data_IF_267815727585
#
_entry.id   IF_267815727585
#
_cell.length_a   1.000
_cell.length_b   1.000
_cell.length_c   1.000
_cell.angle_alpha   90.00
_cell.angle_beta   90.00
_cell.angle_gamma   90.00
#
_symmetry.space_group_name_H-M   'P 1'
#
loop_
_entity.id
_entity.type
_entity.pdbx_description
1 polymer ?
#
# COMPACT_ATOMS: atom_id res chain seq x y z
N UNK A 1 -12.29 -32.78 21.21
CA UNK A 1 -11.57 -31.70 21.88
C UNK A 1 -12.33 -30.65 20.82
N UNK A 2 -12.38 -29.46 21.26
CA UNK A 2 -12.69 -28.26 20.11
C UNK A 2 -11.28 -28.05 19.71
N UNK A 3 -11.55 -28.37 18.41
CA UNK A 3 -10.18 -28.30 16.88
C UNK A 3 -9.62 -26.94 16.82
N UNK A 4 -9.35 -26.21 17.71
CA UNK A 4 -9.28 -24.78 18.00
C UNK A 4 -8.12 -24.00 19.26
N UNK A 5 -7.29 -23.49 18.98
CA UNK A 5 -6.47 -23.14 19.86
C UNK A 5 -6.39 -21.75 19.98
N UNK A 6 -6.50 -20.37 20.96
CA UNK A 6 -6.38 -19.08 20.84
C UNK A 6 -4.96 -18.92 21.71
N UNK A 7 -3.77 -18.30 20.58
CA UNK A 7 -3.00 -17.70 21.24
C UNK A 7 -2.12 -16.35 20.59
N UNK A 8 -2.17 -15.25 21.73
CA UNK A 8 -1.78 -13.89 21.18
C UNK A 8 -2.74 -13.06 20.40
N UNK A 9 -3.89 -13.57 20.70
CA UNK A 9 -5.03 -12.94 19.64
C UNK A 9 -5.70 -13.92 18.00
N UNK A 10 -4.60 -14.52 18.17
CA UNK A 10 -5.24 -15.54 16.62
C UNK A 10 -5.75 -17.29 17.12
N UNK A 11 -6.21 -17.21 16.33
CA UNK A 11 -6.98 -18.28 16.35
C UNK A 11 -6.43 -19.55 15.55
N UNK A 12 -5.35 -20.53 15.84
CA UNK A 12 -5.06 -21.87 15.17
C UNK A 12 -6.37 -23.09 15.14
N UNK A 13 -6.61 -23.50 14.12
CA UNK A 13 -7.61 -24.68 14.08
C UNK A 13 -6.78 -25.53 13.16
N UNK A 14 -7.05 -26.86 13.88
CA UNK A 14 -6.35 -27.95 13.31
C UNK A 14 -6.06 -28.80 12.15
N UNK A 15 -6.33 -27.85 11.14
CA UNK A 15 -6.53 -27.53 9.53
C UNK A 15 -5.45 -26.38 9.44
N UNK A 16 -5.19 -25.80 10.13
CA UNK A 16 -4.26 -24.55 9.38
C UNK A 16 -5.10 -23.31 8.66
N UNK A 17 -6.56 -23.65 8.92
CA UNK A 17 -7.52 -23.60 7.72
C UNK A 17 -7.26 -21.32 7.50
N UNK A 18 -7.23 -20.99 8.98
CA UNK A 18 -6.95 -19.52 9.36
C UNK A 18 -8.65 -18.94 8.83
N UNK A 19 -9.39 -18.71 7.77
CA UNK A 19 -10.30 -18.53 7.18
C UNK A 19 -11.44 -17.69 7.88
N UNK A 20 -12.19 -18.11 9.06
CA UNK A 20 -13.44 -17.67 9.62
C UNK A 20 -12.99 -16.92 10.76
N UNK A 21 -12.47 -16.72 11.31
CA UNK A 21 -12.44 -15.79 12.61
C UNK A 21 -11.78 -14.41 11.95
N UNK A 22 -10.66 -14.12 10.60
CA UNK A 22 -9.97 -13.30 10.60
C UNK A 22 -10.83 -12.39 9.34
N UNK A 23 -11.48 -13.11 8.55
CA UNK A 23 -12.74 -12.37 7.93
C UNK A 23 -13.60 -11.78 8.65
N UNK A 24 -14.68 -12.53 9.09
CA UNK A 24 -15.34 -11.78 10.31
C UNK A 24 -14.68 -10.78 11.67
N UNK A 25 -13.80 -10.45 11.97
CA UNK A 25 -13.05 -9.60 12.36
C UNK A 25 -12.86 -8.21 11.44
N UNK A 26 -12.27 -8.69 10.21
CA UNK A 26 -11.96 -7.30 8.70
C UNK A 26 -13.35 -7.09 8.56
N UNK A 27 -14.65 -8.25 8.30
CA UNK A 27 -15.26 -7.76 8.03
C UNK A 27 -16.68 -6.60 8.91
N UNK A 28 -16.30 -7.12 10.30
CA UNK A 28 -16.93 -6.00 11.42
C UNK A 28 -15.86 -4.20 10.99
N UNK A 29 -14.85 -4.42 11.34
CA UNK A 29 -14.05 -3.33 10.99
C UNK A 29 -14.25 -2.35 9.58
N UNK A 30 -14.75 -3.23 8.77
CA UNK A 30 -14.96 -2.73 7.82
C UNK A 30 -16.34 -1.79 7.44
N UNK A 31 -17.39 -2.48 7.99
CA UNK A 31 -18.38 -1.82 8.99
C UNK A 31 -18.81 -0.27 8.80
N UNK A 32 -17.36 -0.13 9.82
CA UNK A 32 -16.73 1.51 10.50
C UNK A 32 -16.59 2.59 9.16
N UNK A 33 -15.95 1.50 8.41
CA UNK A 33 -15.50 2.23 7.09
C UNK A 33 -16.29 2.28 6.26
N UNK A 34 -17.51 2.03 6.20
CA UNK A 34 -18.88 2.12 5.04
C UNK A 34 -19.76 2.82 5.76
N UNK A 35 -19.45 2.95 7.26
CA UNK A 35 -20.77 4.39 7.35
C UNK A 35 -19.93 5.46 7.42
N UNK A 36 -19.19 5.82 7.16
CA UNK A 36 -18.53 7.23 7.30
C UNK A 36 -17.35 7.74 5.74
N UNK A 37 -17.78 6.26 4.52
CA UNK A 37 -17.36 6.22 3.83
C UNK A 37 -17.92 6.71 2.05
N UNK A 38 -18.99 7.43 2.86
CA UNK A 38 -20.23 7.50 1.72
C UNK A 38 -19.46 8.29 0.51
N UNK A 39 -19.51 8.22 -0.75
CA UNK A 39 -19.22 9.12 -2.05
C UNK A 39 -19.75 10.65 -2.14
N UNK A 40 -20.38 11.09 -1.37
CA UNK A 40 -20.84 12.19 -1.66
C UNK A 40 -20.89 13.31 -0.48
N UNK A 41 -20.88 12.74 0.83
CA UNK A 41 -20.90 13.61 2.09
C UNK A 41 -19.93 13.02 3.13
N UNK A 42 -19.39 11.98 2.65
CA UNK A 42 -18.58 11.02 3.51
C UNK A 42 -16.55 11.38 3.76
N UNK A 43 -15.97 10.93 4.55
CA UNK A 43 -14.71 11.56 5.18
C UNK A 43 -14.03 11.81 3.68
N UNK A 44 -12.92 12.70 3.61
CA UNK A 44 -11.72 12.46 2.88
C UNK A 44 -10.81 11.42 2.31
N UNK A 45 -10.51 11.15 1.52
CA UNK A 45 -9.91 10.28 1.01
C UNK A 45 -8.73 9.73 2.11
N UNK A 46 -7.75 10.91 2.25
CA UNK A 46 -6.59 10.45 3.36
C UNK A 46 -6.92 10.28 4.77
N UNK A 47 -8.28 10.24 5.10
CA UNK A 47 -8.65 10.37 6.53
C UNK A 47 -9.36 8.85 6.11
N UNK A 48 -9.78 8.37 5.26
CA UNK A 48 -10.85 6.99 4.56
C UNK A 48 -9.25 5.98 4.74
N UNK A 49 -8.16 6.22 4.08
CA UNK A 49 -7.30 5.36 4.03
C UNK A 49 -6.42 5.24 5.31
N UNK A 50 -6.57 6.28 6.34
CA UNK A 50 -6.12 6.42 7.66
C UNK A 50 -6.83 5.38 8.38
N UNK A 51 -8.19 5.13 8.11
CA UNK A 51 -9.10 4.99 9.01
C UNK A 51 -8.99 3.12 8.16
N UNK A 52 -8.97 3.04 7.03
CA UNK A 52 -8.76 1.56 6.28
C UNK A 52 -7.07 0.95 7.16
N UNK A 53 -6.20 1.66 6.86
CA UNK A 53 -5.28 1.33 7.36
C UNK A 53 -4.60 1.00 8.82
N UNK A 54 -5.63 1.73 9.73
CA UNK A 54 -5.24 1.56 10.99
C UNK A 54 -6.44 0.12 11.78
N UNK A 55 -7.65 -0.29 11.29
CA UNK A 55 -8.55 -0.82 11.42
C UNK A 55 -8.85 -2.16 10.71
N UNK A 56 -8.46 -1.76 9.51
CA UNK A 56 -8.28 -3.60 8.79
C UNK A 56 -7.17 -3.45 8.88
N UNK A 57 -6.09 -2.84 8.00
CA UNK A 57 -4.59 -3.63 7.39
C UNK A 57 -4.02 -3.86 8.77
N UNK A 58 -3.98 -3.45 9.47
CA UNK A 58 -3.42 -3.53 10.84
C UNK A 58 -3.84 -5.01 11.11
N UNK A 59 -4.45 -5.63 11.11
CA UNK A 59 -5.53 -6.69 11.26
C UNK A 59 -5.32 -7.72 10.37
N UNK A 60 -4.84 -7.63 9.26
CA UNK A 60 -4.30 -8.55 8.51
C UNK A 60 -2.86 -8.15 8.00
N UNK A 61 -1.57 -7.15 8.79
CA UNK A 61 -1.20 -7.56 8.86
C UNK A 61 -0.49 -8.11 10.02
N UNK A 62 -1.26 -8.09 10.97
CA UNK A 62 -0.78 -9.18 12.47
C UNK A 62 -0.53 -10.29 12.32
N UNK A 63 -1.07 -10.99 11.63
CA UNK A 63 -1.66 -12.34 11.41
C UNK A 63 -0.89 -13.22 10.00
N UNK A 64 -0.42 -11.47 9.49
CA UNK A 64 0.21 -12.22 8.07
C UNK A 64 1.29 -13.13 7.58
N UNK A 65 2.11 -13.29 8.60
CA UNK A 65 3.24 -14.34 8.59
C UNK A 65 2.93 -15.80 9.07
N UNK A 66 1.43 -15.79 9.76
CA UNK A 66 0.53 -17.49 9.80
C UNK A 66 -0.20 -17.52 8.34
N UNK A 67 -1.13 -16.89 8.45
CA UNK A 67 -1.60 -17.14 7.56
C UNK A 67 -1.49 -17.01 6.19
N UNK A 68 -0.03 -16.51 6.21
CA UNK A 68 0.24 -16.47 4.68
C UNK A 68 0.69 -17.65 3.62
N UNK A 69 1.07 -18.87 4.63
CA UNK A 69 1.51 -20.34 3.59
C UNK A 69 -0.34 -20.73 3.50
N UNK A 70 -1.49 -20.07 3.79
CA UNK A 70 -3.26 -20.69 3.35
C UNK A 70 -2.74 -20.58 1.92
N UNK A 71 -4.38 -21.85 1.61
CA UNK A 71 -4.09 -21.94 0.79
C UNK A 71 -4.60 -21.07 -0.37
N UNK A 72 -4.76 -20.95 -1.61
CA UNK A 72 -4.87 -19.64 -2.41
C UNK A 72 -6.32 -19.16 -2.39
N UNK A 73 -7.45 -20.08 -2.04
CA UNK A 73 -8.92 -19.71 -1.87
C UNK A 73 -9.25 -18.81 -0.79
N UNK A 74 -8.05 -19.23 0.26
CA UNK A 74 -8.46 -18.57 1.48
C UNK A 74 -7.57 -17.16 1.48
N UNK A 75 -6.74 -17.34 1.18
CA UNK A 75 -5.73 -15.75 0.58
C UNK A 75 -6.79 -14.77 -0.15
N UNK A 76 -7.83 -15.07 -1.01
CA UNK A 76 -8.74 -14.44 -1.94
C UNK A 76 -9.44 -13.64 -1.19
N UNK A 77 -9.92 -14.72 -0.24
CA UNK A 77 -11.61 -13.84 0.33
C UNK A 77 -11.01 -12.84 1.56
N UNK A 78 -9.56 -13.06 1.44
CA UNK A 78 -9.31 -11.47 2.61
C UNK A 78 -8.74 -10.27 1.30
N UNK A 79 -8.23 -10.93 -0.17
CA UNK A 79 -8.26 -9.88 -1.04
C UNK A 79 -9.38 -9.36 -1.16
N UNK A 80 -10.39 -10.13 -1.16
CA UNK A 80 -12.08 -8.99 -1.86
C UNK A 80 -11.80 -8.32 -0.81
N UNK A 81 -12.27 -8.60 0.69
CA UNK A 81 -12.22 -7.15 1.71
C UNK A 81 -11.16 -6.18 1.46
N UNK A 82 -9.76 -6.70 1.13
CA UNK A 82 -8.88 -5.47 1.06
C UNK A 82 -9.59 -4.55 -0.55
N UNK A 83 -9.66 -5.31 -1.46
CA UNK A 83 -10.17 -4.62 -2.47
C UNK A 83 -11.91 -3.89 -2.12
N UNK A 84 -12.18 -3.81 -1.58
CA UNK A 84 -13.96 -4.00 -0.88
C UNK A 84 -13.67 -2.50 -0.12
N UNK A 85 -12.49 -2.68 0.93
CA UNK A 85 -12.29 -1.50 1.61
C UNK A 85 -11.73 -0.20 0.17
N UNK A 86 -10.02 -0.59 -0.39
CA UNK A 86 -10.18 0.20 -1.38
C UNK A 86 -10.85 1.06 -2.11
N UNK A 87 -12.09 0.45 -2.66
CA UNK A 87 -13.74 1.07 -3.87
C UNK A 87 -14.31 1.72 -2.77
N UNK A 88 -14.15 1.42 -1.38
CA UNK A 88 -14.69 2.76 -0.62
C UNK A 88 -13.66 3.88 -0.60
N UNK A 89 -12.93 3.73 0.33
CA UNK A 89 -11.87 4.67 -0.07
C UNK A 89 -11.80 5.78 -1.09
N UNK A 90 -11.85 4.92 -2.30
CA UNK A 90 -11.49 6.27 -3.77
C UNK A 90 -13.00 6.07 -4.29
N UNK A 91 -14.04 5.98 -3.91
CA UNK A 91 -15.61 6.03 -4.00
C UNK A 91 -15.59 5.35 -5.36
N UNK A 92 -14.74 4.23 -5.64
CA UNK A 92 -14.54 3.61 -7.41
C UNK A 92 -16.20 2.72 -7.30
N UNK A 93 -16.14 2.06 -8.26
CA UNK A 93 -17.69 1.14 -8.74
C UNK A 93 -16.76 -0.30 -8.73
N UNK A 94 -18.06 -0.73 -8.50
CA UNK A 94 -17.40 -2.39 -8.32
C UNK A 94 -16.69 -3.32 -9.51
N UNK A 95 -17.26 -2.58 -10.64
CA UNK A 95 -16.93 -2.79 -11.87
C UNK A 95 -15.39 -2.33 -12.43
N UNK A 96 -14.75 -1.59 -11.79
CA UNK A 96 -13.53 -0.94 -11.74
C UNK A 96 -12.42 -2.00 -11.64
N UNK A 97 -11.03 -1.74 -12.15
CA UNK A 97 -10.24 -2.67 -12.41
C UNK A 97 -9.54 -2.62 -11.25
N UNK A 98 -9.03 -3.71 -10.70
CA UNK A 98 -8.54 -4.18 -9.23
C UNK A 98 -7.14 -3.49 -8.89
N UNK A 99 -6.11 -3.95 -10.17
CA UNK A 99 -4.79 -3.46 -10.17
C UNK A 99 -5.06 -1.65 -10.55
N UNK A 100 -5.85 -1.18 -10.74
CA UNK A 100 -6.08 0.59 -11.12
C UNK A 100 -6.18 1.18 -9.80
N UNK A 101 -7.00 0.90 -8.75
CA UNK A 101 -7.16 0.65 -7.29
C UNK A 101 -5.80 0.84 -6.40
N UNK A 102 -4.84 -0.50 -6.61
CA UNK A 102 -3.83 0.01 -6.19
C UNK A 102 -2.86 0.92 -6.46
N UNK A 103 -2.36 1.12 -7.39
CA UNK A 103 -1.63 2.46 -7.96
C UNK A 103 -2.61 3.56 -7.38
N UNK A 104 -3.95 3.63 -8.02
CA UNK A 104 -4.53 5.09 -7.48
C UNK A 104 -4.39 5.31 -5.82
N UNK A 105 -4.87 4.13 -4.73
CA UNK A 105 -5.02 4.51 -3.37
C UNK A 105 -3.28 4.61 -2.54
N UNK A 106 -2.30 4.01 -3.74
CA UNK A 106 -0.68 3.86 -3.50
C UNK A 106 -0.55 2.85 -2.25
N UNK A 107 -1.50 2.02 -2.28
CA UNK A 107 -1.44 0.20 -1.49
C UNK A 107 -1.28 -0.73 -2.04
N UNK A 108 -0.44 -1.85 -2.40
CA UNK A 108 0.15 -2.32 -2.98
C UNK A 108 -0.95 -3.60 -2.17
N UNK A 109 -0.86 -4.92 -3.80
CA UNK A 109 -2.09 -5.94 -2.91
C UNK A 109 -1.40 -6.41 -1.79
N UNK A 110 -2.17 -7.29 -1.41
CA UNK A 110 -2.10 -8.23 0.16
C UNK A 110 -1.08 -9.01 0.23
N UNK A 111 -0.74 -9.73 -1.09
CA UNK A 111 0.82 -10.69 -1.39
C UNK A 111 1.73 -9.80 -1.41
N UNK A 112 1.84 -8.71 -1.84
CA UNK A 112 3.32 -7.80 -1.76
C UNK A 112 3.61 -7.45 -0.28
N UNK A 113 2.47 -7.23 0.31
CA UNK A 113 2.56 -6.61 1.55
C UNK A 113 3.02 -7.77 2.61
N UNK A 114 2.78 -9.17 2.39
CA UNK A 114 2.42 -10.47 3.17
C UNK A 114 4.20 -10.57 3.09
N UNK A 115 4.50 -10.92 2.19
CA UNK A 115 6.21 -10.76 1.30
C UNK A 115 7.29 -9.62 2.17
N UNK A 116 6.74 -8.15 1.75
CA UNK A 116 7.53 -7.20 3.17
C UNK A 116 7.54 -7.69 4.03
N UNK A 117 5.88 -8.10 5.12
CA UNK A 117 6.22 -8.61 6.26
C UNK A 117 7.02 -9.41 6.61
N UNK A 118 6.85 -10.60 5.64
CA UNK A 118 8.08 -12.17 6.24
C UNK A 118 9.33 -11.55 5.92
N UNK A 119 9.72 -10.79 4.63
CA UNK A 119 10.87 -10.19 4.52
C UNK A 119 11.46 -9.27 6.46
N UNK A 120 10.42 -8.25 6.72
CA UNK A 120 11.14 -7.87 7.68
C UNK A 120 11.01 -9.04 8.90
N UNK A 121 10.02 -9.87 8.79
CA UNK A 121 10.29 -10.76 9.87
C UNK A 121 11.82 -11.64 10.19
N UNK A 122 12.23 -12.22 8.56
CA UNK A 122 13.47 -13.43 8.57
C UNK A 122 14.54 -12.70 8.79
N UNK A 123 14.59 -11.53 8.57
CA UNK A 123 15.60 -10.30 8.85
C UNK A 123 15.94 -10.07 10.82
N UNK A 124 14.44 -9.60 11.38
CA UNK A 124 14.64 -9.39 12.21
C UNK A 124 14.71 -10.96 13.33
N UNK A 125 14.29 -12.00 12.82
CA UNK A 125 14.81 -13.45 13.14
C UNK A 125 16.56 -13.37 13.12
N UNK A 126 16.77 -13.38 12.02
CA UNK A 126 18.45 -13.61 11.88
C UNK A 126 19.18 -12.84 12.85
N UNK A 127 18.69 -11.23 13.12
CA UNK A 127 19.23 -10.76 14.38
C UNK A 127 19.04 -11.08 15.93
N UNK A 128 18.38 -12.24 15.78
CA UNK A 128 17.62 -12.94 16.99
C UNK A 128 18.15 -14.40 17.03
N UNK A 129 19.47 -15.31 17.45
CA UNK A 129 20.29 -16.34 17.49
C UNK A 129 18.98 -17.14 18.60
N UNK A 130 18.99 -16.66 19.37
CA UNK A 130 18.38 -17.24 20.84
C UNK A 130 16.58 -17.20 20.59
N UNK A 131 16.29 -17.00 19.43
CA UNK A 131 14.88 -16.91 19.58
C UNK A 131 14.65 -18.73 18.90
N UNK A 132 13.37 -19.41 19.12
CA UNK A 132 12.89 -20.64 19.22
C UNK A 132 12.53 -20.85 17.58
N UNK A 133 12.25 -20.05 16.61
CA UNK A 133 12.31 -20.31 14.90
C UNK A 133 13.45 -19.88 14.47
N UNK A 134 14.57 -19.60 15.25
CA UNK A 134 15.30 -19.00 14.23
C UNK A 134 15.84 -20.28 13.43
N UNK A 135 16.20 -21.31 14.39
CA UNK A 135 16.77 -22.83 13.87
C UNK A 135 15.85 -23.48 13.06
N UNK A 136 14.61 -23.13 13.65
CA UNK A 136 13.68 -23.58 11.99
C UNK A 136 13.96 -23.12 10.75
N UNK A 137 14.00 -22.07 10.90
CA UNK A 137 14.10 -21.32 9.56
C UNK A 137 15.56 -21.24 8.78
N UNK A 138 16.41 -21.26 9.33
CA UNK A 138 17.94 -21.07 8.86
C UNK A 138 18.65 -22.12 8.96
N UNK A 139 18.86 -23.19 9.82
CA UNK A 139 19.79 -24.18 10.25
C UNK A 139 18.80 -25.62 10.10
N UNK A 140 17.64 -25.73 9.92
CA UNK A 140 16.44 -26.61 9.66
C UNK A 140 17.18 -26.94 8.03
N UNK A 141 17.38 -28.13 7.44
CA UNK A 141 17.28 -29.15 5.89
C UNK A 141 15.99 -28.93 5.51
N UNK A 142 16.01 -27.64 4.91
CA UNK A 142 14.47 -28.18 3.86
C UNK A 142 14.52 -28.96 3.30
N UNK A 143 15.49 -29.94 3.29
CA UNK A 143 15.04 -31.53 3.10
C UNK A 143 14.50 -32.57 3.98
N UNK A 144 14.61 -31.96 5.35
CA UNK A 144 13.99 -32.64 6.55
C UNK A 144 12.46 -32.31 7.22
N UNK A 145 11.97 -30.99 6.45
CA UNK A 145 10.34 -31.19 6.25
C UNK A 145 9.76 -32.22 5.37
N UNK A 146 9.06 -33.18 5.57
CA UNK A 146 8.94 -34.58 4.43
C UNK A 146 8.15 -33.56 3.26
N UNK A 147 8.88 -33.78 2.15
CA UNK A 147 8.14 -33.01 0.77
C UNK A 147 7.69 -34.25 0.44
N UNK A 148 6.57 -34.82 1.15
CA UNK A 148 5.49 -35.19 0.93
C UNK A 148 4.40 -34.12 1.52
N UNK A 149 3.93 -33.31 0.18
CA UNK A 149 2.60 -33.15 -0.49
C UNK A 149 2.53 -31.78 -1.69
N UNK A 150 1.76 -32.37 -2.38
CA UNK A 150 1.17 -31.33 -3.49
C UNK A 150 1.02 -29.91 -2.69
N UNK A 151 1.74 -29.16 -2.30
CA UNK A 151 1.55 -28.14 -1.34
C UNK A 151 2.44 -26.74 -1.90
N UNK A 152 1.74 -26.08 -2.25
CA UNK A 152 2.56 -24.46 -2.48
C UNK A 152 3.68 -24.26 -1.51
N UNK A 153 4.93 -23.75 -1.76
CA UNK A 153 6.04 -23.28 -0.55
C UNK A 153 5.68 -22.02 0.14
N UNK A 154 6.13 -22.91 1.68
CA UNK A 154 5.19 -21.86 2.60
C UNK A 154 5.93 -19.71 2.23
N UNK A 155 5.32 -19.22 2.72
CA UNK A 155 5.49 -17.86 2.90
C UNK A 155 7.22 -17.67 2.89
N UNK A 156 7.33 -17.78 3.83
CA UNK A 156 9.20 -17.53 4.51
C UNK A 156 9.82 -18.42 3.23
N UNK A 157 9.81 -19.64 3.03
CA UNK A 157 10.46 -19.95 2.09
C UNK A 157 10.59 -19.33 0.40
N UNK A 158 9.19 -18.71 0.29
CA UNK A 158 9.23 -17.94 -1.25
C UNK A 158 9.81 -16.27 -0.61
N UNK A 159 10.04 -16.12 0.31
CA UNK A 159 10.36 -14.70 0.73
C UNK A 159 12.26 -14.66 0.74
N UNK A 160 13.14 -16.15 0.60
CA UNK A 160 14.22 -16.49 0.34
C UNK A 160 14.52 -15.85 -1.04
N UNK A 161 13.73 -16.42 -1.94
CA UNK A 161 14.22 -15.67 -3.32
C UNK A 161 14.16 -14.25 -3.67
N UNK A 162 12.86 -13.61 -3.03
CA UNK A 162 13.38 -12.09 -2.81
C UNK A 162 14.38 -11.48 -2.11
N UNK A 163 14.91 -12.40 -1.09
CA UNK A 163 15.95 -11.90 -0.25
C UNK A 163 17.22 -12.04 -1.55
N UNK A 164 17.24 -12.89 -1.87
CA UNK A 164 18.18 -13.20 -3.07
C UNK A 164 18.01 -12.25 -4.77
N UNK A 165 17.24 -11.93 -4.55
CA UNK A 165 16.59 -11.01 -6.24
C UNK A 165 16.82 -9.42 -5.40
N UNK A 166 16.94 -9.32 -4.25
CA UNK A 166 16.95 -7.96 -3.51
C UNK A 166 18.70 -7.32 -3.03
N UNK A 167 19.40 -8.75 -3.26
CA UNK A 167 20.88 -8.78 -3.35
C UNK A 167 21.58 -8.05 -1.97
N UNK A 168 20.23 -9.01 -0.59
CA UNK A 168 20.61 -8.80 0.52
C UNK A 168 21.80 -10.30 0.98
N UNK A 169 23.35 -9.40 1.91
CA UNK A 169 23.73 -10.95 2.12
C UNK A 169 23.20 -10.84 3.94
N UNK A 170 22.60 -11.58 4.10
CA UNK A 170 21.96 -11.80 5.83
C UNK A 170 23.40 -12.06 6.41
N UNK A 171 24.35 -12.58 6.32
CA UNK A 171 25.46 -12.50 7.38
C UNK A 171 26.22 -11.23 7.49
N UNK A 172 25.56 -10.01 6.98
CA UNK A 172 26.18 -8.70 7.03
C UNK A 172 25.20 -8.60 8.34
N UNK A 173 24.20 -9.15 9.05
CA UNK A 173 23.06 -8.64 9.41
C UNK A 173 23.88 -8.77 11.48
N UNK A 174 23.74 -8.01 12.03
CA UNK A 174 24.86 -8.35 13.39
C UNK A 174 23.35 -8.86 14.02
N UNK A 175 23.71 -9.73 15.55
CA UNK A 175 23.16 -9.91 16.12
C UNK A 175 22.78 -8.82 17.25
N UNK A 176 21.40 -8.86 17.28
CA UNK A 176 21.08 -8.15 18.26
C UNK A 176 20.62 -8.57 20.09
N UNK A 177 21.79 -8.23 20.39
CA UNK A 177 22.52 -8.20 21.80
C UNK A 177 21.03 -7.93 23.07
N UNK A 178 20.43 -9.02 23.28
CA UNK A 178 18.86 -8.45 24.13
C UNK A 178 20.28 -8.29 25.86
N UNK A 179 20.20 -7.37 26.26
CA UNK A 179 20.47 -7.15 27.57
C UNK A 179 19.84 -7.70 28.55
N UNK A 180 20.67 -8.59 29.28
CA UNK A 180 20.14 -9.89 29.97
C UNK A 180 21.20 -8.98 31.71
N UNK A 181 20.53 -8.26 33.08
CA UNK A 181 19.07 -8.77 32.94
C UNK A 181 18.69 -8.07 32.73
N UNK A 182 17.03 -7.45 32.73
CA UNK A 182 16.62 -6.40 31.41
C UNK A 182 17.33 -5.01 32.51
N UNK A 183 16.85 -3.47 31.81
CA UNK A 183 17.34 -2.44 31.93
C UNK A 183 16.40 -2.16 33.45
N UNK A 184 14.88 -2.71 33.53
CA UNK A 184 14.57 -2.46 34.64
C UNK A 184 15.20 -3.51 36.36
N UNK A 185 15.64 -4.22 36.03
CA UNK A 185 16.62 -4.86 37.28
C UNK A 185 17.42 -4.58 37.76
N UNK A 186 18.49 -3.99 37.05
CA UNK A 186 19.91 -3.59 37.50
C UNK A 186 20.31 -2.59 36.99
N UNK A 187 19.76 -1.46 36.98
CA UNK A 187 20.70 -0.10 37.15
C UNK A 187 20.30 0.75 38.20
N UNK A 188 20.93 1.41 38.71
CA UNK A 188 21.29 2.72 39.20
C UNK A 188 21.65 3.66 38.03
N UNK A 189 20.33 4.10 37.53
CA UNK A 189 20.79 5.31 36.47
C UNK A 189 20.74 6.43 37.19
N UNK A 190 22.04 6.93 37.00
CA UNK A 190 23.11 8.14 36.89
C UNK A 190 21.82 9.43 36.27
N UNK A 191 20.88 10.03 36.34
CA UNK A 191 20.30 11.34 35.34
C UNK A 191 21.45 12.13 35.65
N UNK A 192 21.78 11.99 34.87
CA UNK A 192 22.56 13.47 34.91
C UNK A 192 21.48 14.41 34.52
N UNK A 193 20.98 15.64 35.26
CA UNK A 193 19.88 16.40 35.06
C UNK A 193 20.84 18.08 34.50
N UNK A 194 22.25 18.03 34.67
CA UNK A 194 22.87 19.14 34.28
C UNK A 194 22.39 19.50 32.57
N UNK A 195 21.85 19.21 31.39
CA UNK A 195 22.16 19.69 30.02
C UNK A 195 20.54 20.18 30.49
N UNK A 196 19.39 20.23 31.71
CA UNK A 196 17.97 20.91 31.73
C UNK A 196 18.34 22.22 32.07
N UNK A 197 19.73 22.30 32.83
CA UNK A 197 19.89 24.33 32.94
C UNK A 197 20.27 25.36 31.91
N UNK A 198 20.63 24.61 30.55
CA UNK A 198 20.44 24.94 29.26
C UNK A 198 19.42 25.48 28.73
N UNK A 199 19.34 26.93 28.21
CA UNK A 199 18.13 27.08 27.16
C UNK A 199 18.33 26.83 25.68
N UNK A 200 17.11 26.18 25.87
CA UNK A 200 17.46 25.22 24.40
C UNK A 200 17.81 26.01 22.86
N UNK A 201 17.89 28.11 22.83
CA UNK A 201 18.35 28.64 22.37
C UNK A 201 20.22 28.69 22.13
N UNK A 202 19.99 28.60 23.48
CA UNK A 202 22.13 28.16 23.42
C UNK A 202 22.80 26.71 23.29
N UNK A 203 21.99 26.12 22.39
CA UNK A 203 22.26 24.51 22.18
C UNK A 203 22.33 24.46 20.81
N UNK A 204 22.24 25.44 19.67
CA UNK A 204 21.52 25.44 18.30
C UNK A 204 23.57 24.57 17.46
N UNK A 205 24.09 25.68 18.24
CA UNK A 205 25.58 25.24 17.72
C UNK A 205 26.17 23.88 17.66
N UNK A 206 25.72 23.47 19.06
CA UNK A 206 26.15 21.94 19.22
C UNK A 206 25.43 20.90 18.69
N UNK A 207 24.03 20.65 18.44
CA UNK A 207 23.61 20.11 17.34
C UNK A 207 23.89 20.38 15.88
N UNK A 208 23.77 21.75 15.54
CA UNK A 208 24.78 21.80 14.09
C UNK A 208 25.64 20.81 14.02
N UNK A 209 26.77 20.81 14.70
CA UNK A 209 28.20 20.21 14.61
C UNK A 209 27.85 18.91 14.80
N UNK A 210 27.18 18.51 15.86
CA UNK A 210 27.11 16.99 15.29
C UNK A 210 25.73 16.37 14.30
N UNK A 211 24.94 17.00 13.60
CA UNK A 211 24.52 16.95 12.58
C UNK A 211 25.51 17.33 11.30
N UNK A 212 26.44 18.08 10.78
CA UNK A 212 27.18 18.28 10.24
C UNK A 212 28.07 17.43 10.68
N UNK A 213 28.92 16.61 11.57
CA UNK A 213 29.75 15.77 11.67
C UNK A 213 28.83 14.21 11.19
N UNK A 214 27.18 13.90 11.50
CA UNK A 214 26.73 13.00 11.16
C UNK A 214 26.94 12.97 9.03
N UNK A 215 26.60 14.25 8.49
CA UNK A 215 26.43 14.19 7.49
C UNK A 215 27.16 13.94 6.79
N UNK A 216 28.36 14.83 7.32
CA UNK A 216 29.75 14.66 6.70
C UNK A 216 30.07 12.80 6.87
N UNK A 217 29.71 11.67 7.61
CA UNK A 217 30.03 10.78 7.66
C UNK A 217 29.07 9.62 6.79
N UNK A 218 28.06 10.12 6.15
CA UNK A 218 27.21 9.41 4.90
C UNK A 218 28.69 9.83 3.51
N UNK A 219 29.12 10.55 3.94
CA UNK A 219 30.34 10.33 2.56
C UNK A 219 31.60 10.07 2.60
N UNK A 220 31.86 9.10 3.72
CA UNK A 220 32.77 8.47 4.17
C UNK A 220 32.70 6.87 3.24
N UNK A 221 33.62 6.58 2.25
CA UNK A 221 33.56 5.66 1.44
C UNK A 221 34.17 4.50 2.56
N UNK A 222 33.29 3.55 3.06
CA UNK A 222 34.09 2.03 3.64
C UNK A 222 33.47 1.71 5.06
N UNK A 223 31.74 1.30 4.69
CA UNK A 223 31.20 0.37 5.57
C UNK A 223 30.93 -1.05 5.32
N UNK A 224 32.18 -1.82 4.03
CA UNK A 224 32.98 -2.46 3.91
C UNK A 224 33.07 -3.62 5.05
N UNK A 225 32.63 -4.70 5.38
CA UNK A 225 33.11 -5.28 6.46
C UNK A 225 32.19 -5.22 7.77
N UNK A 226 31.65 -3.94 8.36
CA UNK A 226 30.58 -3.82 9.25
C UNK A 226 29.62 -4.44 9.24
N UNK A 227 29.03 -5.01 10.34
CA UNK A 227 27.53 -5.75 10.36
C UNK A 227 26.76 -4.61 10.81
N UNK A 228 25.71 -4.60 10.53
CA UNK A 228 24.61 -4.04 10.57
C UNK A 228 23.24 -4.05 11.04
N UNK A 229 22.66 -3.19 11.62
CA UNK A 229 21.52 -3.66 12.25
C UNK A 229 20.59 -3.98 10.98
N UNK A 230 19.50 -5.16 11.48
CA UNK A 230 18.47 -5.55 10.54
C UNK A 230 17.37 -4.06 10.05
N UNK A 231 17.48 -3.25 11.25
CA UNK A 231 16.17 -2.22 11.00
C UNK A 231 17.10 -1.26 9.27
N UNK A 232 18.11 -1.03 9.92
CA UNK A 232 19.28 -0.34 8.65
C UNK A 232 18.91 -0.75 7.11
N UNK A 233 18.47 -1.85 6.78
CA UNK A 233 17.98 -2.59 6.02
C UNK A 233 16.60 -2.26 5.40
N UNK A 234 15.82 -1.82 5.94
CA UNK A 234 14.21 -2.09 5.47
C UNK A 234 14.27 -0.79 4.62
N UNK A 235 14.62 0.50 4.29
CA UNK A 235 14.70 0.75 3.36
C UNK A 235 15.06 0.57 2.26
N UNK A 236 16.32 -0.55 1.97
CA UNK A 236 16.43 -1.57 1.02
C UNK A 236 15.31 -2.73 0.57
N UNK A 237 14.67 -2.68 1.48
CA UNK A 237 13.12 -3.48 1.24
C UNK A 237 12.51 -3.09 0.62
N UNK A 238 12.06 -1.77 1.26
CA UNK A 238 10.85 -0.86 0.92
C UNK A 238 11.31 -0.74 -0.90
N UNK A 239 12.59 -0.38 -1.01
CA UNK A 239 12.53 0.17 -2.63
C UNK A 239 12.34 -0.73 -3.61
N UNK A 240 13.50 -2.12 -2.68
CA UNK A 240 12.82 -3.60 -3.84
C UNK A 240 11.62 -3.88 -3.69
N UNK A 241 10.59 -3.85 -2.90
CA UNK A 241 8.78 -4.10 -3.01
C UNK A 241 8.15 -3.40 -4.09
N UNK A 242 9.19 -1.72 -3.72
CA UNK A 242 8.48 -0.96 -4.66
C UNK A 242 9.00 -0.88 -5.89
N UNK A 243 9.61 -1.22 -6.48
CA UNK A 243 10.52 -1.51 -7.70
C UNK A 243 9.41 -2.79 -8.50
N UNK A 244 9.17 -3.69 -7.75
CA UNK A 244 8.45 -5.34 -8.25
C UNK A 244 7.29 -4.76 -8.14
N UNK A 245 6.91 -3.90 -7.43
CA UNK A 245 5.94 -3.59 -7.80
C UNK A 245 5.45 -2.72 -9.17
N UNK A 246 6.19 -1.47 -9.37
CA UNK A 246 6.29 -1.05 -10.68
C UNK A 246 6.79 -1.59 -11.41
N UNK A 247 7.54 -2.63 -11.85
CA UNK A 247 7.36 -3.54 -13.23
C UNK A 247 6.42 -4.52 -13.15
N UNK A 248 5.45 -4.36 -12.10
CA UNK A 248 4.35 -5.40 -12.53
C UNK A 248 3.26 -4.27 -13.10
N UNK A 249 3.22 -3.04 -12.69
CA UNK A 249 2.58 -1.97 -13.28
C UNK A 249 2.96 -1.60 -14.39
N UNK A 250 4.01 -1.75 -14.82
CA UNK A 250 4.70 -1.53 -16.47
C UNK A 250 4.11 -2.17 -17.19
N UNK A 251 3.70 -3.40 -16.71
CA UNK A 251 3.59 -4.27 -17.85
C UNK A 251 1.81 -4.37 -17.49
N UNK A 252 0.60 -3.21 -16.95
CA UNK A 252 -0.45 -3.02 -17.33
C UNK A 252 -0.70 -1.73 -18.36
N UNK A 253 0.06 -1.90 -19.31
CA UNK A 253 0.33 -0.84 -20.51
C UNK A 253 -1.26 -0.75 -21.48
N UNK A 254 -2.22 -1.40 -21.22
CA UNK A 254 -3.75 -1.64 -21.33
C UNK A 254 -4.68 -0.77 -20.41
N UNK A 255 -4.21 -0.48 -19.16
CA UNK A 255 -4.65 -0.02 -18.09
C UNK A 255 -4.82 1.55 -18.55
N UNK A 256 -5.73 1.79 -18.31
CA UNK A 256 -6.37 3.37 -18.84
C UNK A 256 -5.55 4.32 -17.46
N UNK A 257 -5.42 3.63 -16.44
CA UNK A 257 -4.94 4.76 -15.29
C UNK A 257 -3.54 4.75 -15.58
N UNK A 258 -2.76 3.63 -16.33
CA UNK A 258 -1.48 3.58 -16.25
C UNK A 258 -0.70 4.79 -17.42
N UNK A 259 -2.06 5.78 -18.17
CA UNK A 259 -1.41 6.65 -19.03
C UNK A 259 -1.55 7.52 -18.04
N UNK A 260 -2.22 8.11 -17.29
CA UNK A 260 -2.33 9.01 -16.07
C UNK A 260 -1.00 8.67 -15.04
N UNK A 261 -0.78 7.64 -14.64
CA UNK A 261 0.00 7.44 -13.27
C UNK A 261 0.91 5.84 -13.91
N UNK A 262 1.49 6.62 -14.71
CA UNK A 262 2.77 5.54 -14.84
C UNK A 262 3.57 4.88 -13.63
N UNK A 263 3.99 5.93 -12.80
CA UNK A 263 4.93 5.83 -11.84
C UNK A 263 4.15 5.35 -10.19
N UNK A 264 4.07 4.83 -9.55
CA UNK A 264 4.01 4.47 -8.40
C UNK A 264 3.96 5.35 -7.36
N UNK A 265 3.65 6.07 -6.11
CA UNK A 265 3.71 6.62 -5.12
C UNK A 265 3.84 8.41 -5.66
N UNK A 266 3.50 8.63 -6.98
CA UNK A 266 2.51 10.19 -7.41
C UNK A 266 1.06 10.24 -6.52
N UNK A 267 1.71 11.14 -5.72
CA UNK A 267 0.14 11.47 -5.22
C UNK A 267 -0.80 12.62 -6.29
N UNK A 268 -1.52 12.07 -6.94
CA UNK A 268 -2.29 13.24 -7.97
C UNK A 268 -3.01 13.86 -7.40
N UNK A 269 -3.40 13.96 -5.89
CA UNK A 269 -4.65 14.20 -5.42
C UNK A 269 -4.17 14.94 -4.57
N UNK A 270 -2.76 16.19 -3.74
CA UNK A 270 -2.31 16.57 -3.21
C UNK A 270 -2.99 17.95 -3.20
N UNK A 271 -3.23 18.51 -4.66
CA UNK A 271 -4.33 19.48 -5.39
C UNK A 271 -5.41 19.41 -4.88
N UNK A 272 -6.10 18.37 -4.31
CA UNK A 272 -7.48 18.32 -3.80
C UNK A 272 -8.06 18.10 -2.47
N UNK A 273 -6.72 18.34 -1.58
CA UNK A 273 -6.55 18.08 0.25
C UNK A 273 -7.55 19.53 0.35
N UNK A 274 -8.72 18.64 1.11
CA UNK A 274 -9.71 20.31 1.39
C UNK A 274 -10.93 20.06 0.56
N UNK A 275 -10.93 19.86 -0.87
CA UNK A 275 -12.44 19.84 -1.87
C UNK A 275 -13.19 18.44 -1.60
N UNK A 276 -14.28 18.79 -0.73
CA UNK A 276 -15.38 17.70 -0.21
C UNK A 276 -15.57 16.50 -1.13
N UNK A 277 -15.91 15.51 -0.68
CA UNK A 277 -16.11 14.04 -1.00
C UNK A 277 -16.17 13.50 -2.04
N UNK A 278 -17.57 14.06 -2.74
CA UNK A 278 -17.69 13.78 -4.44
C UNK A 278 -16.87 14.33 -5.02
N UNK A 279 -15.78 15.46 -4.56
CA UNK A 279 -14.83 15.83 -6.07
C UNK A 279 -13.68 14.87 -5.95
N UNK A 280 -13.16 14.53 -4.64
CA UNK A 280 -12.38 13.29 -4.47
C UNK A 280 -13.13 11.86 -5.65
N UNK A 281 -13.51 11.43 -5.24
CA UNK A 281 -14.52 10.66 -6.09
C UNK A 281 -14.61 10.56 -7.52
N UNK A 282 -15.14 11.91 -7.91
CA UNK A 282 -15.05 12.45 -9.52
C UNK A 282 -13.81 12.66 -10.13
N UNK A 283 -12.57 12.73 -8.92
CA UNK A 283 -11.45 13.00 -9.66
C UNK A 283 -10.81 11.69 -10.07
N UNK A 284 -10.84 10.36 -9.01
CA UNK A 284 -10.55 9.01 -9.00
C UNK A 284 -11.62 8.05 -10.18
N UNK A 285 -12.46 8.53 -10.07
CA UNK A 285 -13.06 7.75 -11.18
C UNK A 285 -12.95 8.47 -12.89
N UNK A 286 -12.85 9.56 -13.05
CA UNK A 286 -11.88 10.04 -13.94
C UNK A 286 -10.66 9.57 -14.37
N UNK A 287 -9.70 9.93 -13.39
CA UNK A 287 -8.14 9.02 -13.33
C UNK A 287 -8.52 7.45 -13.83
N UNK A 288 -9.38 6.75 -13.18
CA UNK A 288 -9.13 5.20 -13.56
C UNK A 288 -10.22 5.17 -14.72
N UNK A 289 -10.48 6.16 -15.53
CA UNK A 289 -11.35 6.10 -16.62
C UNK A 289 -12.54 5.31 -16.23
N UNK A 290 -13.25 4.88 -14.84
CA UNK A 290 -14.46 4.44 -15.20
C UNK A 290 -15.35 5.30 -14.58
N UNK A 291 -15.95 5.62 -15.32
CA UNK A 291 -17.52 6.58 -14.39
C UNK A 291 -18.95 5.99 -15.30
N UNK A 292 -20.10 6.51 -14.72
CA UNK A 292 -20.67 5.82 -15.10
C UNK A 292 -21.66 6.15 -16.48
N UNK A 293 -21.21 7.62 -17.17
CA UNK A 293 -21.48 7.74 -18.72
C UNK A 293 -20.20 6.59 -19.07
N UNK A 294 -19.61 5.78 -18.99
CA UNK A 294 -18.55 5.25 -19.91
C UNK A 294 -18.53 3.83 -19.61
N UNK A 295 -19.27 3.54 -18.43
CA UNK A 295 -19.45 2.14 -18.07
C UNK A 295 -20.71 1.59 -17.54
N UNK A 296 -21.73 2.56 -17.73
CA UNK A 296 -22.97 1.92 -17.19
C UNK A 296 -23.75 0.66 -18.08
N UNK A 297 -23.70 1.03 -19.16
CA UNK A 297 -23.50 -0.45 -20.72
C UNK A 297 -23.44 -1.81 -19.76
N UNK A 298 -22.47 -2.12 -19.31
CA UNK A 298 -22.27 -3.51 -18.31
C UNK A 298 -23.06 -3.61 -17.56
N UNK A 299 -23.60 -2.58 -16.90
CA UNK A 299 -24.25 -3.07 -15.74
C UNK A 299 -25.90 -2.95 -16.05
N UNK A 300 -26.25 -2.22 -17.35
CA UNK A 300 -27.58 -2.88 -18.10
C UNK A 300 -27.30 -3.59 -18.75
N UNK A 301 -26.52 -4.30 -19.15
CA UNK A 301 -26.53 -5.51 -21.10
C UNK A 301 -26.71 -4.49 -22.50
N UNK A 302 -26.61 -3.17 -21.94
CA UNK A 302 -26.98 -2.33 -23.45
C UNK A 302 -25.61 -2.34 -23.97
N UNK A 303 -25.60 -1.72 -25.63
CA UNK A 303 -24.48 -1.80 -25.85
C UNK A 303 -23.36 -0.69 -25.86
N UNK A 304 -22.21 0.06 -26.09
CA UNK A 304 -21.50 0.60 -25.91
C UNK A 304 -21.37 1.77 -26.25
N UNK A 305 -21.76 2.92 -25.38
CA UNK A 305 -22.09 4.23 -25.94
C UNK A 305 -21.03 4.75 -26.85
N UNK A 306 -21.21 5.47 -28.29
CA UNK A 306 -20.64 6.20 -28.78
C UNK A 306 -20.71 7.90 -29.04
N UNK A 307 -19.92 8.76 -29.69
CA UNK A 307 -20.46 9.79 -29.93
C UNK A 307 -21.04 10.29 -31.06
N UNK A 308 -22.00 10.64 -31.33
CA UNK A 308 -22.76 10.58 -32.25
C UNK A 308 -22.16 11.62 -33.46
N UNK A 309 -21.26 12.64 -33.05
CA UNK A 309 -20.71 14.17 -33.74
C UNK A 309 -18.87 13.36 -34.73
N UNK A 310 -19.03 12.56 -34.25
CA UNK A 310 -17.07 11.98 -34.20
C UNK A 310 -16.92 10.69 -34.35
N UNK A 311 -17.82 9.73 -33.83
CA UNK A 311 -18.12 8.11 -34.29
C UNK A 311 -17.19 7.21 -33.60
N UNK A 312 -16.75 8.01 -32.26
CA UNK A 312 -15.75 7.32 -31.41
C UNK A 312 -16.43 6.83 -29.89
N UNK A 313 -15.71 6.10 -29.88
CA UNK A 313 -16.12 5.47 -28.48
C UNK A 313 -16.07 6.44 -27.27
N UNK A 314 -17.17 6.36 -26.54
CA UNK A 314 -17.43 7.34 -25.60
C UNK A 314 -16.73 6.96 -24.04
N UNK A 315 -15.83 7.51 -24.29
CA UNK A 315 -14.57 6.77 -22.81
C UNK A 315 -14.49 8.34 -22.30
N UNK A 316 -13.56 8.33 -21.25
CA UNK A 316 -12.89 9.59 -20.34
C UNK A 316 -12.04 10.40 -20.86
N UNK A 317 -11.26 9.63 -21.72
CA UNK A 317 -9.91 10.20 -22.81
C UNK A 317 -10.92 11.00 -23.67
N UNK A 318 -11.97 10.85 -24.61
CA UNK A 318 -12.51 10.99 -25.31
C UNK A 318 -13.42 12.33 -25.14
N UNK A 319 -13.86 12.46 -23.75
CA UNK A 319 -14.85 13.43 -23.36
C UNK A 319 -14.03 14.54 -22.81
N UNK A 320 -12.46 13.99 -22.33
CA UNK A 320 -11.75 15.29 -21.92
C UNK A 320 -10.34 15.69 -23.07
N UNK A 321 -10.15 15.48 -24.03
CA UNK A 321 -9.30 15.52 -24.46
C UNK A 321 -9.71 15.62 -26.06
N UNK A 322 -10.33 14.35 -26.86
CA UNK A 322 -10.06 13.92 -28.05
C UNK A 322 -11.71 14.77 -28.79
N UNK A 323 -12.64 14.46 -27.91
CA UNK A 323 -13.98 15.06 -28.69
C UNK A 323 -13.61 16.55 -29.59
N UNK A 324 -14.39 16.38 -30.36
CA UNK A 324 -14.34 17.92 -31.53
C UNK A 324 -15.57 18.80 -30.69
N UNK A 325 -16.40 18.62 -30.37
CA UNK A 325 -17.97 18.70 -30.03
C UNK A 325 -17.89 19.75 -28.47
N UNK A 326 -16.80 18.79 -27.65
CA UNK A 326 -16.37 19.69 -26.55
C UNK A 326 -15.52 20.42 -26.52
N UNK A 327 -15.03 20.63 -27.69
CA UNK A 327 -13.30 21.47 -27.84
C UNK A 327 -13.79 23.25 -27.53
N UNK A 328 -14.83 23.78 -27.79
CA UNK A 328 -14.97 25.20 -27.61
C UNK A 328 -15.42 25.14 -26.26
N UNK A 329 -16.00 24.18 -25.35
CA UNK A 329 -16.69 24.18 -23.74
C UNK A 329 -15.09 23.86 -23.18
N UNK A 330 -14.72 23.05 -23.78
CA UNK A 330 -13.26 22.69 -23.21
C UNK A 330 -12.03 23.50 -22.58
N UNK A 331 -12.15 24.32 -24.43
CA UNK A 331 -10.72 25.24 -24.19
C UNK A 331 -10.97 26.59 -23.29
N UNK A 332 -12.45 26.49 -22.90
CA UNK A 332 -12.75 27.22 -21.80
C UNK A 332 -12.40 27.14 -20.70
N UNK A 333 -12.29 26.14 -20.15
CA UNK A 333 -11.58 25.63 -18.95
C UNK A 333 -9.91 25.04 -18.70
N UNK A 334 -9.62 24.34 -19.93
CA UNK A 334 -8.20 24.30 -20.32
C UNK A 334 -7.94 23.65 -21.36
N UNK A 335 -6.30 23.18 -21.68
CA UNK A 335 -5.86 23.18 -23.00
C UNK A 335 -4.49 22.53 -22.75
N UNK A 336 -5.06 21.18 -22.76
CA UNK A 336 -4.14 19.85 -22.77
C UNK A 336 -3.86 19.10 -23.64
N UNK A 337 -3.35 18.15 -24.06
CA UNK A 337 -2.67 17.10 -24.92
C UNK A 337 -3.33 15.57 -24.62
N UNK A 338 -3.20 15.26 -22.98
CA UNK A 338 -3.22 13.96 -22.83
C UNK A 338 -3.54 14.18 -21.23
N UNK A 339 -4.02 13.21 -21.05
CA UNK A 339 -4.52 13.10 -19.10
C UNK A 339 -3.51 13.11 -18.59
N UNK A 340 -2.45 12.63 -18.97
CA UNK A 340 -1.22 12.84 -17.98
C UNK A 340 -0.96 13.95 -17.65
N UNK A 341 -0.88 15.01 -18.78
CA UNK A 341 -0.73 16.61 -18.26
C UNK A 341 -2.23 17.20 -17.42
N UNK A 342 -3.40 16.59 -17.76
CA UNK A 342 -4.33 16.98 -17.53
C UNK A 342 -5.09 17.09 -15.95
N UNK A 343 -4.67 16.07 -15.58
CA UNK A 343 -4.30 15.66 -13.54
C UNK A 343 -2.91 16.13 -13.32
N UNK A 344 -2.21 16.55 -13.82
CA UNK A 344 -0.72 16.92 -13.50
C UNK A 344 -0.75 18.53 -13.63
N UNK A 345 -1.20 19.23 -14.42
CA UNK A 345 -1.03 20.47 -14.45
C UNK A 345 -2.21 21.64 -14.29
N UNK A 346 -3.57 21.06 -14.75
CA UNK A 346 -5.11 21.51 -14.44
C UNK A 346 -5.56 21.49 -12.86
N UNK A 347 -5.88 22.46 -12.37
CA UNK A 347 -6.63 22.67 -11.59
C UNK A 347 -7.97 22.02 -11.34
N UNK A 348 -7.90 21.04 -10.12
CA UNK A 348 -9.28 20.21 -10.43
C UNK A 348 -10.62 20.29 -10.26
N UNK A 349 -10.38 22.16 -10.07
CA UNK A 349 -11.67 23.01 -10.24
C UNK A 349 -11.98 23.33 -11.20
N UNK A 350 -11.00 23.09 -12.44
CA UNK A 350 -11.32 23.53 -13.48
C UNK A 350 -11.90 22.33 -14.35
N UNK A 351 -11.65 21.41 -14.15
CA UNK A 351 -11.89 19.79 -14.42
C UNK A 351 -13.36 19.63 -14.14
N UNK A 352 -13.29 19.86 -12.79
CA UNK A 352 -15.34 20.34 -12.28
C UNK A 352 -16.22 20.90 -13.09
N UNK A 353 -15.59 22.17 -12.97
CA UNK A 353 -15.95 23.66 -14.00
C UNK A 353 -16.88 22.99 -14.75
N UNK A 354 -15.83 22.47 -16.31
CA UNK A 354 -16.08 21.96 -17.49
C UNK A 354 -16.99 20.69 -17.58
N UNK A 355 -17.20 19.79 -16.74
CA UNK A 355 -17.93 18.95 -16.75
C UNK A 355 -19.32 19.17 -16.06
N UNK A 356 -19.46 20.26 -15.26
CA UNK A 356 -20.92 21.18 -14.86
C UNK A 356 -21.52 21.77 -15.90
N UNK A 357 -20.53 22.33 -16.57
CA UNK A 357 -21.22 22.83 -18.13
C UNK A 357 -21.14 21.68 -19.05
N UNK A 358 -21.49 20.84 -19.08
CA UNK A 358 -21.43 19.39 -19.91
C UNK A 358 -22.76 18.75 -19.64
N UNK A 359 -23.13 19.39 -18.02
CA UNK A 359 -24.44 18.64 -17.42
C UNK A 359 -23.59 16.86 -16.96
N UNK A 360 -22.16 16.63 -17.25
CA UNK A 360 -21.79 15.42 -16.70
C UNK A 360 -21.48 15.16 -15.10
N UNK A 361 -21.58 16.15 -14.81
CA UNK A 361 -20.62 15.71 -13.46
C UNK A 361 -21.66 15.28 -12.54
N UNK A 362 -23.07 14.77 -12.36
CA UNK A 362 -23.88 13.64 -12.00
C UNK A 362 -23.76 12.55 -12.09
N UNK A 363 -23.20 12.48 -13.11
CA UNK A 363 -23.05 10.91 -14.46
C UNK A 363 -21.45 11.02 -13.79
N UNK A 364 -20.35 11.03 -12.94
CA UNK A 364 -19.13 10.73 -13.10
C UNK A 364 -19.24 9.59 -11.81
#
# INVERSE_FOLDING_TARGET
MKGEAKFLGVIFYSKLSFNNYLKKKCLKALNLLRAVGHTDWGADRATLLKLYRTFVRSKLDYDSVVYGSAKKHVLRALDHIHHQNLRIVLGAFRTSPIKSFYAEAGEPSLGYRRTKLAFNYILKLKSLPRNPCHDVVFEAPLADFPVDLKSEPNLVANTFEHIKNAKINLNTIDNLHVQCPPPWEEHQVHVDISPTKQKKEDTSEGNENVDKLAKAALNKASYLGKLICWSDVKPKVNAYTHTVWQENWDTEGANKLHEVLPNLGEDLHKRGEGAGRKRETVMCRLSVGHTWLTQSYFLKNEEQPFCYACDSLYTVRHILIECPDFQVTRRKYFCVTDLYRLFREVNPSRIVGYLKELGAYGNI
#
